data_IF_671891306871
#
_entry.id   IF_671891306871
#
_cell.length_a   1.000
_cell.length_b   1.000
_cell.length_c   1.000
_cell.angle_alpha   90.00
_cell.angle_beta   90.00
_cell.angle_gamma   90.00
#
_symmetry.space_group_name_H-M   'P 1'
#
loop_
_entity.id
_entity.type
_entity.pdbx_description
1 polymer ?
#
# COMPACT_ATOMS: atom_id res chain seq x y z
N UNK A 1 20.33 20.95 40.33
CA UNK A 1 21.62 20.04 40.20
C UNK A 1 21.12 18.49 39.27
N UNK A 2 21.41 18.65 38.46
CA UNK A 2 20.76 17.40 37.46
C UNK A 2 22.24 16.35 37.45
N UNK A 3 22.35 15.36 38.34
CA UNK A 3 23.42 14.61 38.27
C UNK A 3 23.27 13.80 37.04
N UNK A 4 24.29 13.59 36.50
CA UNK A 4 24.66 13.25 34.80
C UNK A 4 24.92 11.62 35.10
N UNK A 5 23.85 10.87 34.70
CA UNK A 5 24.32 9.48 34.69
C UNK A 5 25.56 9.35 34.11
N UNK A 6 25.89 8.25 34.52
CA UNK A 6 27.39 7.75 33.60
C UNK A 6 27.17 6.73 32.48
N UNK A 7 27.71 6.12 31.29
CA UNK A 7 27.40 5.27 30.92
C UNK A 7 27.57 3.73 31.03
N UNK A 8 28.27 3.69 32.22
CA UNK A 8 28.22 2.42 33.06
C UNK A 8 27.52 2.45 33.94
N UNK A 9 26.57 3.37 34.48
CA UNK A 9 25.78 3.38 35.34
C UNK A 9 24.22 2.70 34.78
N UNK A 10 24.19 3.53 33.43
CA UNK A 10 23.23 3.40 32.80
C UNK A 10 23.07 2.00 31.94
N UNK A 11 24.27 1.17 31.48
CA UNK A 11 24.38 -0.20 31.63
C UNK A 11 24.14 -1.29 32.75
N UNK A 12 24.47 -0.99 33.75
CA UNK A 12 24.29 -1.97 34.57
C UNK A 12 22.83 -1.93 35.38
N UNK A 13 22.11 -0.36 35.35
CA UNK A 13 20.73 -0.70 35.28
C UNK A 13 19.66 -1.29 34.00
N UNK A 14 20.20 -1.26 32.75
CA UNK A 14 19.56 -1.83 31.79
C UNK A 14 20.17 -3.66 32.09
N UNK A 15 20.78 -4.00 32.73
CA UNK A 15 21.47 -5.65 32.59
C UNK A 15 20.69 -5.50 33.94
N UNK A 16 19.88 -5.66 34.50
CA UNK A 16 18.85 -6.15 35.69
C UNK A 16 17.84 -6.42 35.64
N UNK A 17 17.23 -5.86 34.56
CA UNK A 17 15.80 -6.00 33.98
C UNK A 17 15.58 -7.54 33.21
N UNK A 18 16.86 -7.73 32.99
CA UNK A 18 16.51 -8.86 31.86
C UNK A 18 16.75 -10.37 32.82
N UNK A 19 15.79 -10.61 33.64
CA UNK A 19 15.56 -11.76 34.52
C UNK A 19 14.29 -11.87 35.16
N UNK A 20 13.74 -12.34 34.12
CA UNK A 20 12.21 -12.71 34.64
C UNK A 20 11.14 -12.07 33.58
N UNK A 21 11.34 -12.71 32.30
CA UNK A 21 10.06 -13.16 31.58
C UNK A 21 10.64 -13.83 30.35
N UNK A 22 9.69 -15.03 29.80
CA UNK A 22 10.15 -15.92 28.80
C UNK A 22 9.06 -14.79 27.86
N UNK A 23 9.52 -14.00 26.56
CA UNK A 23 8.59 -13.42 25.65
C UNK A 23 9.70 -13.57 24.63
N UNK A 24 8.90 -13.83 23.08
CA UNK A 24 9.98 -13.96 22.07
C UNK A 24 10.67 -13.01 21.14
N UNK A 25 12.04 -13.47 20.83
CA UNK A 25 12.99 -12.98 20.14
C UNK A 25 12.73 -11.70 19.70
N UNK A 26 12.39 -10.64 19.97
CA UNK A 26 12.77 -9.38 19.20
C UNK A 26 14.13 -9.03 19.29
N UNK A 27 14.62 -9.67 18.15
CA UNK A 27 16.21 -8.98 17.87
C UNK A 27 16.54 -7.52 17.36
N UNK A 28 15.94 -6.33 18.08
CA UNK A 28 16.34 -5.52 17.64
C UNK A 28 17.63 -5.09 16.87
N UNK A 29 18.18 -4.80 15.59
CA UNK A 29 19.33 -4.58 15.47
C UNK A 29 19.72 -4.04 16.26
N UNK A 30 21.30 -4.23 16.56
CA UNK A 30 21.84 -3.55 17.88
C UNK A 30 22.58 -2.05 17.24
N UNK A 31 22.21 -1.38 16.06
CA UNK A 31 22.69 -0.26 15.23
C UNK A 31 21.68 0.38 15.98
N UNK A 32 20.35 0.25 16.15
CA UNK A 32 19.22 1.14 16.57
C UNK A 32 19.24 1.66 17.71
N UNK A 33 19.86 1.47 18.98
CA UNK A 33 20.12 1.74 19.96
C UNK A 33 21.38 2.53 20.40
N UNK A 34 22.34 2.85 19.41
CA UNK A 34 23.94 3.22 19.95
C UNK A 34 23.51 5.16 19.05
N UNK A 35 22.53 5.58 18.48
CA UNK A 35 22.07 6.82 18.46
C UNK A 35 21.53 7.75 19.55
N UNK A 36 22.87 8.67 19.75
CA UNK A 36 22.29 9.26 20.52
C UNK A 36 22.08 10.80 19.78
N UNK A 37 21.00 11.12 20.71
CA UNK A 37 19.74 12.76 20.35
C UNK A 37 21.08 14.06 19.94
N UNK A 38 21.21 14.03 18.75
CA UNK A 38 22.25 15.06 18.10
C UNK A 38 22.47 15.26 17.05
N UNK A 39 23.50 15.64 16.07
CA UNK A 39 23.72 15.64 14.21
C UNK A 39 23.91 14.13 13.83
N UNK A 40 24.11 13.88 14.41
CA UNK A 40 24.66 11.83 14.04
C UNK A 40 23.09 11.11 14.45
N UNK A 41 22.03 11.68 14.88
CA UNK A 41 20.54 11.21 14.70
C UNK A 41 19.45 11.24 13.78
N UNK A 42 20.33 11.72 12.78
CA UNK A 42 19.37 11.79 11.61
C UNK A 42 19.54 10.82 10.50
N UNK A 43 17.85 10.38 10.42
CA UNK A 43 17.37 9.23 9.58
C UNK A 43 17.97 9.91 8.13
N UNK A 44 19.09 8.72 7.27
CA UNK A 44 19.00 9.29 5.96
C UNK A 44 18.36 8.20 4.84
N UNK A 45 17.64 9.19 4.18
CA UNK A 45 16.79 7.94 2.95
C UNK A 45 17.38 8.20 1.56
N UNK A 46 16.73 7.19 1.00
CA UNK A 46 17.17 7.64 -0.59
C UNK A 46 15.84 6.90 -1.01
N UNK A 47 15.77 7.13 -2.51
CA UNK A 47 14.47 6.75 -3.14
C UNK A 47 15.01 5.54 -4.32
N UNK A 48 14.22 4.44 -4.48
CA UNK A 48 14.18 4.21 -5.73
C UNK A 48 13.78 3.70 -6.56
N UNK A 49 13.72 4.17 -8.15
CA UNK A 49 12.76 4.58 -8.67
C UNK A 49 12.51 6.10 -8.73
N UNK A 50 13.09 7.27 -9.71
CA UNK A 50 12.69 8.22 -9.71
C UNK A 50 10.84 8.43 -10.64
N UNK A 51 9.94 7.82 -10.20
CA UNK A 51 8.68 7.89 -10.58
C UNK A 51 7.79 9.70 -10.45
N UNK A 52 6.93 9.34 -11.27
CA UNK A 52 5.74 10.83 -11.23
C UNK A 52 5.19 11.04 -10.19
N UNK A 53 5.09 9.66 -9.49
CA UNK A 53 4.14 9.38 -8.20
C UNK A 53 5.39 9.56 -6.78
N UNK A 54 6.32 9.56 -7.00
CA UNK A 54 7.74 9.99 -6.31
C UNK A 54 7.33 11.37 -6.33
N UNK A 55 7.73 11.68 -7.22
CA UNK A 55 7.87 13.01 -7.43
C UNK A 55 7.01 14.23 -7.37
N UNK A 56 5.48 13.64 -8.03
CA UNK A 56 4.54 14.42 -7.23
C UNK A 56 4.22 14.50 -5.69
N UNK A 57 3.77 13.66 -4.95
CA UNK A 57 3.44 13.24 -4.04
C UNK A 57 4.63 12.81 -2.56
N UNK A 58 5.29 12.28 -3.12
CA UNK A 58 6.25 11.14 -1.84
C UNK A 58 7.30 12.46 -1.65
N UNK A 59 7.85 12.66 -2.48
CA UNK A 59 8.67 13.86 -2.36
C UNK A 59 8.26 14.85 -1.73
N UNK A 60 7.11 15.75 -1.91
CA UNK A 60 6.44 16.38 -1.07
C UNK A 60 5.74 16.22 0.37
N UNK A 61 5.84 14.95 0.32
CA UNK A 61 4.63 14.46 1.75
C UNK A 61 6.09 14.13 2.24
N UNK A 62 7.54 14.04 1.87
CA UNK A 62 8.59 13.49 2.76
C UNK A 62 9.00 14.74 3.26
N UNK A 63 9.31 16.05 2.25
CA UNK A 63 10.08 17.26 3.11
C UNK A 63 8.65 18.47 3.46
N UNK A 64 7.53 18.25 3.70
CA UNK A 64 6.80 18.77 4.51
C UNK A 64 6.83 17.93 6.16
N UNK A 65 8.23 17.42 6.41
CA UNK A 65 7.63 16.73 7.86
C UNK A 65 9.17 16.20 8.28
N UNK A 66 10.74 16.72 7.03
CA UNK A 66 11.64 15.96 7.15
C UNK A 66 12.56 16.53 8.57
N UNK A 67 12.41 18.44 8.46
CA UNK A 67 13.07 18.96 9.49
C UNK A 67 12.79 18.77 10.65
N UNK A 68 10.90 18.48 10.93
CA UNK A 68 10.61 18.40 12.64
C UNK A 68 11.21 17.12 12.36
N UNK A 69 11.16 15.63 12.39
CA UNK A 69 11.60 14.38 12.41
C UNK A 69 12.94 14.45 12.47
N UNK A 70 13.57 15.23 11.78
CA UNK A 70 15.16 15.13 11.90
C UNK A 70 15.45 14.10 10.72
N UNK A 71 14.80 14.20 9.22
CA UNK A 71 14.96 13.21 8.04
C UNK A 71 15.85 13.67 7.10
N UNK A 72 16.75 13.31 6.41
CA UNK A 72 17.53 13.53 5.09
C UNK A 72 17.04 13.07 4.03
N UNK A 73 17.12 13.20 2.70
CA UNK A 73 17.25 12.88 1.49
C UNK A 73 18.23 12.33 0.62
N UNK A 74 19.34 11.75 0.71
CA UNK A 74 21.09 11.70 0.85
C UNK A 74 21.11 11.03 -0.98
N UNK A 75 19.89 9.84 -1.48
CA UNK A 75 20.51 9.20 -2.49
C UNK A 75 19.13 9.12 -3.53
N UNK A 76 19.57 8.71 -4.95
CA UNK A 76 18.38 8.62 -5.95
C UNK A 76 18.99 7.11 -6.56
N UNK A 77 18.63 6.00 -6.33
CA UNK A 77 18.67 5.25 -7.03
C UNK A 77 17.68 4.78 -8.69
N UNK A 78 17.83 5.02 -9.71
CA UNK A 78 17.27 4.66 -10.94
C UNK A 78 17.86 3.36 -12.08
N UNK A 79 17.32 2.81 -12.90
CA UNK A 79 18.11 2.41 -13.83
C UNK A 79 17.88 2.67 -15.23
N UNK A 80 17.33 3.71 -15.46
CA UNK A 80 17.18 4.63 -16.67
C UNK A 80 18.17 5.78 -16.00
N UNK A 81 19.15 5.72 -17.50
CA UNK A 81 20.07 7.14 -17.15
C UNK A 81 19.39 8.38 -16.74
N UNK A 82 18.60 8.48 -17.37
CA UNK A 82 17.72 10.22 -17.72
C UNK A 82 16.93 10.40 -16.29
N UNK A 83 16.09 9.75 -15.57
CA UNK A 83 15.60 9.38 -14.69
C UNK A 83 16.40 9.42 -13.59
N UNK A 84 17.62 8.93 -13.58
CA UNK A 84 18.51 8.81 -12.22
C UNK A 84 18.60 10.46 -12.18
N UNK A 85 19.14 11.11 -13.40
CA UNK A 85 19.92 12.32 -13.39
C UNK A 85 18.49 13.65 -13.24
N UNK A 86 17.85 13.58 -13.88
CA UNK A 86 16.23 14.24 -13.22
C UNK A 86 15.95 13.98 -11.90
N UNK A 87 15.93 13.13 -11.08
CA UNK A 87 16.09 12.55 -10.05
C UNK A 87 16.75 13.51 -8.48
N UNK A 88 18.48 13.36 -9.26
CA UNK A 88 19.49 13.68 -8.29
C UNK A 88 19.33 15.46 -8.48
N UNK A 89 19.07 16.25 -9.38
CA UNK A 89 18.51 17.60 -9.40
C UNK A 89 17.71 17.87 -9.15
N UNK A 90 16.10 17.39 -8.99
CA UNK A 90 15.20 17.70 -8.57
C UNK A 90 15.01 17.46 -7.16
N UNK A 91 15.80 16.04 -6.73
CA UNK A 91 15.38 16.05 -4.84
C UNK A 91 16.80 16.83 -4.71
N UNK A 92 18.16 16.90 -5.29
CA UNK A 92 18.81 18.05 -4.47
C UNK A 92 18.18 19.65 -4.84
N UNK A 93 18.04 19.79 -5.54
CA UNK A 93 17.01 21.21 -5.24
C UNK A 93 16.42 21.56 -4.26
N UNK A 94 15.01 20.47 -3.89
CA UNK A 94 13.95 20.54 -3.53
C UNK A 94 14.72 20.37 -1.52
N UNK A 95 15.69 19.66 -1.46
CA UNK A 95 16.42 19.56 -0.27
C UNK A 95 17.11 20.22 0.36
N UNK A 96 17.64 21.46 -0.65
CA UNK A 96 18.73 22.04 -0.65
C UNK A 96 20.23 21.60 -0.47
N UNK A 97 20.60 20.70 -1.08
CA UNK A 97 22.19 20.08 -1.10
C UNK A 97 22.25 18.96 -2.24
N UNK A 98 23.28 18.56 -2.73
CA UNK A 98 23.71 17.57 -3.44
C UNK A 98 23.71 16.37 -2.93
N UNK A 99 22.99 15.46 -3.76
CA UNK A 99 22.25 14.41 -3.46
C UNK A 99 22.92 13.08 -4.21
N UNK A 100 23.08 12.07 -4.27
CA UNK A 100 23.63 11.16 -4.81
C UNK A 100 23.21 10.22 -5.61
N UNK A 101 23.60 10.09 -6.65
CA UNK A 101 22.71 9.15 -7.97
C UNK A 101 23.35 7.51 -8.19
N UNK A 102 22.47 6.61 -8.00
CA UNK A 102 22.74 5.10 -8.53
C UNK A 102 22.22 4.59 -9.45
N UNK A 103 23.21 3.90 -10.06
CA UNK A 103 22.63 3.35 -11.40
C UNK A 103 21.68 1.90 -11.13
N UNK A 104 21.86 1.61 -9.95
CA UNK A 104 21.06 0.50 -9.23
C UNK A 104 21.06 0.32 -7.64
N UNK A 105 19.85 -0.41 -7.22
CA UNK A 105 19.67 -0.94 -6.08
C UNK A 105 20.83 -1.52 -5.04
N UNK A 106 21.61 -1.97 -5.79
CA UNK A 106 22.79 -2.94 -5.23
C UNK A 106 23.91 -2.31 -4.98
N UNK A 107 24.47 -1.05 -5.75
CA UNK A 107 25.14 0.54 -5.41
C UNK A 107 24.74 1.17 -4.38
N UNK A 108 23.40 1.39 -4.37
CA UNK A 108 23.06 1.96 -3.32
C UNK A 108 23.20 1.51 -2.00
N UNK A 109 22.31 0.11 -1.77
CA UNK A 109 22.62 -0.61 -0.51
C UNK A 109 23.59 -1.02 0.19
N UNK A 110 24.90 -0.73 -0.99
CA UNK A 110 26.31 -0.99 -0.25
C UNK A 110 26.87 0.36 0.61
N UNK A 111 26.44 1.89 0.34
CA UNK A 111 26.23 2.47 1.20
C UNK A 111 25.29 2.56 2.85
N UNK A 112 26.57 2.85 3.82
CA UNK A 112 26.20 2.61 5.04
C UNK A 112 25.61 3.45 5.48
N UNK A 113 25.38 4.73 4.94
CA UNK A 113 24.83 6.08 5.49
C UNK A 113 22.99 6.09 5.29
N UNK A 114 23.11 5.34 4.38
CA UNK A 114 21.46 5.14 3.83
C UNK A 114 20.72 4.36 4.96
N UNK A 115 19.96 5.02 5.50
CA UNK A 115 19.38 3.80 6.70
C UNK A 115 17.84 3.62 6.12
N UNK A 116 17.28 4.06 5.28
CA UNK A 116 15.75 3.93 5.08
C UNK A 116 15.48 4.13 3.46
N UNK A 117 14.51 3.42 2.91
CA UNK A 117 14.14 3.46 1.30
C UNK A 117 13.03 3.93 1.29
N UNK A 118 12.40 4.68 -0.25
CA UNK A 118 11.37 5.02 -0.62
C UNK A 118 11.06 4.01 -1.83
N UNK A 119 10.33 2.90 -1.95
CA UNK A 119 10.10 2.52 -2.89
C UNK A 119 8.88 2.98 -3.83
N UNK A 120 9.24 3.05 -5.63
CA UNK A 120 7.85 3.51 -6.23
C UNK A 120 8.30 3.28 -7.22
N UNK A 121 8.88 2.23 -7.98
CA UNK A 121 9.76 1.14 -8.98
C UNK A 121 7.64 1.11 -9.45
N UNK A 122 7.86 0.32 -10.78
CA UNK A 122 6.53 -0.83 -11.35
C UNK A 122 6.59 -1.73 -10.21
N UNK A 123 5.15 -1.62 -10.34
CA UNK A 123 3.73 -2.99 -9.90
C UNK A 123 4.74 -4.46 -9.00
N UNK A 124 4.98 -4.82 -10.26
CA UNK A 124 5.66 -6.11 -10.11
C UNK A 124 6.98 -5.75 -9.29
N UNK A 125 7.90 -4.72 -9.35
CA UNK A 125 8.98 -4.59 -8.82
C UNK A 125 8.97 -4.37 -7.18
N UNK A 126 7.93 -4.08 -6.76
CA UNK A 126 7.60 -3.68 -5.56
C UNK A 126 8.18 -4.67 -4.54
N UNK A 127 7.75 -6.02 -4.62
CA UNK A 127 8.26 -7.14 -3.75
C UNK A 127 9.52 -7.79 -3.85
N UNK A 128 10.56 -7.48 -5.06
CA UNK A 128 11.42 -7.79 -5.41
C UNK A 128 12.40 -6.84 -4.42
N UNK A 129 12.02 -5.25 -4.37
CA UNK A 129 13.00 -4.19 -4.11
C UNK A 129 12.65 -4.44 -2.53
N UNK A 130 11.31 -4.66 -2.09
CA UNK A 130 11.50 -4.90 -0.51
C UNK A 130 12.36 -5.78 0.02
N UNK A 131 12.41 -7.45 -0.83
CA UNK A 131 13.31 -7.83 0.19
C UNK A 131 14.51 -7.41 -0.26
N UNK A 132 14.87 -6.68 -1.31
CA UNK A 132 16.22 -6.57 -1.18
C UNK A 132 16.75 -5.44 -0.15
N UNK A 133 15.96 -4.46 0.19
CA UNK A 133 15.97 -3.45 1.23
C UNK A 133 16.05 -4.25 2.63
N UNK A 134 15.32 -4.87 2.91
CA UNK A 134 15.00 -5.98 3.77
C UNK A 134 16.13 -6.35 4.14
N UNK A 135 16.83 -7.58 3.63
CA UNK A 135 17.94 -8.10 3.92
C UNK A 135 19.13 -7.09 3.58
N UNK A 136 19.29 -5.84 3.61
CA UNK A 136 20.32 -4.74 3.83
C UNK A 136 19.71 -4.23 5.05
N UNK A 137 18.64 -4.61 5.99
CA UNK A 137 18.71 -3.95 7.60
C UNK A 137 17.46 -2.75 7.15
N UNK A 138 17.28 -1.58 5.90
CA UNK A 138 16.83 -0.96 5.92
C UNK A 138 15.45 -0.69 6.26
N UNK A 139 14.91 0.60 6.63
CA UNK A 139 13.45 0.48 6.66
C UNK A 139 13.10 0.99 5.60
N UNK A 140 11.43 0.79 4.77
CA UNK A 140 10.53 0.57 4.47
C UNK A 140 9.54 1.14 3.92
N UNK A 141 9.66 2.25 3.19
CA UNK A 141 7.93 2.88 2.67
C UNK A 141 8.58 1.98 1.04
N UNK A 142 6.90 1.31 0.68
CA UNK A 142 7.03 0.93 -0.86
C UNK A 142 5.29 0.92 -1.40
N UNK A 143 5.41 1.53 -2.37
CA UNK A 143 4.09 2.00 -3.09
C UNK A 143 3.27 0.86 -3.24
N UNK A 144 2.05 0.65 -3.34
CA UNK A 144 1.41 0.03 -3.71
C UNK A 144 0.81 -0.25 -5.28
N UNK A 145 0.39 -1.47 -5.80
CA UNK A 145 0.10 -2.60 -4.69
C UNK A 145 1.70 -3.48 -4.94
N UNK A 146 1.72 -4.00 -3.12
CA UNK A 146 2.65 -4.57 -2.97
C UNK A 146 3.87 -5.83 -3.83
N UNK A 147 2.59 -6.73 -4.25
CA UNK A 147 2.94 -8.19 -5.40
C UNK A 147 2.08 -7.95 -6.37
N UNK A 148 2.62 -8.81 -7.49
CA UNK A 148 1.69 -9.27 -8.48
C UNK A 148 1.20 -10.81 -8.49
N UNK A 149 2.39 -11.21 -7.96
CA UNK A 149 2.48 -12.66 -7.86
C UNK A 149 2.49 -13.24 -6.54
N UNK A 150 1.19 -14.30 -5.44
CA UNK A 150 1.65 -15.14 -4.33
C UNK A 150 2.96 -15.62 -3.97
N UNK A 151 3.75 -16.00 -4.72
CA UNK A 151 5.28 -15.77 -4.21
C UNK A 151 5.59 -14.64 -3.85
N UNK A 152 5.92 -13.77 -5.01
CA UNK A 152 6.28 -12.89 -4.72
C UNK A 152 5.93 -12.02 -3.13
N UNK A 153 4.59 -11.73 -3.13
CA UNK A 153 3.94 -11.58 -1.74
C UNK A 153 4.41 -12.05 -0.56
N UNK A 154 4.21 -13.66 -0.66
CA UNK A 154 5.11 -14.17 0.56
C UNK A 154 6.65 -14.27 1.17
N UNK A 155 7.16 -13.89 -0.51
CA UNK A 155 8.66 -14.01 0.00
C UNK A 155 9.07 -13.01 0.56
N UNK A 156 8.56 -11.42 -0.29
CA UNK A 156 8.60 -10.09 0.14
C UNK A 156 8.07 -9.89 2.27
N UNK A 157 7.06 -10.83 2.52
CA UNK A 157 6.32 -10.45 3.90
C UNK A 157 6.85 -11.61 4.61
N UNK A 158 7.95 -12.45 4.09
CA UNK A 158 8.83 -13.15 4.97
C UNK A 158 10.29 -12.12 5.32
N UNK A 159 10.45 -11.53 4.28
CA UNK A 159 11.97 -10.99 4.63
C UNK A 159 11.54 -9.68 5.42
N UNK A 160 10.55 -9.11 5.16
CA UNK A 160 10.03 -7.82 6.28
C UNK A 160 10.50 -8.01 7.59
N UNK A 161 9.77 -9.09 8.24
CA UNK A 161 9.39 -9.96 9.02
C UNK A 161 10.67 -10.30 9.89
N UNK A 162 11.40 -11.14 8.84
CA UNK A 162 12.70 -11.76 9.55
C UNK A 162 13.50 -10.57 9.67
N UNK A 163 13.83 -9.30 8.90
CA UNK A 163 14.69 -8.64 9.24
C UNK A 163 14.49 -7.58 10.19
N UNK A 164 12.78 -7.44 10.81
CA UNK A 164 12.74 -6.78 11.78
C UNK A 164 12.30 -4.93 11.72
N UNK A 165 12.82 -4.72 10.63
CA UNK A 165 12.65 -3.30 9.85
C UNK A 165 11.35 -2.84 10.19
N UNK A 166 11.05 -1.63 10.10
CA UNK A 166 10.09 -0.36 9.78
C UNK A 166 9.77 -0.68 8.30
N UNK A 167 8.58 -1.27 8.17
CA UNK A 167 7.67 -1.19 6.50
C UNK A 167 6.20 -0.61 6.71
N UNK A 168 6.16 0.38 5.43
CA UNK A 168 4.90 1.01 5.41
C UNK A 168 4.52 0.89 4.07
N UNK A 169 3.39 0.31 3.44
CA UNK A 169 3.12 0.20 2.04
C UNK A 169 2.50 1.21 2.11
N UNK A 170 2.57 1.90 0.88
CA UNK A 170 1.25 2.84 0.17
C UNK A 170 -0.08 3.17 0.02
N UNK A 171 -0.94 2.43 1.49
CA UNK A 171 -2.32 2.25 1.32
C UNK A 171 -2.95 3.72 2.38
N UNK A 172 -2.34 5.04 1.61
CA UNK A 172 -2.91 6.35 2.65
C UNK A 172 -4.23 6.42 3.13
N UNK A 173 -4.99 5.26 3.24
CA UNK A 173 -6.15 5.76 3.27
C UNK A 173 -6.29 5.62 5.18
N UNK A 174 -5.37 4.55 5.31
CA UNK A 174 -4.86 3.82 6.36
C UNK A 174 -4.28 5.08 7.70
N UNK A 175 -4.15 6.04 6.75
CA UNK A 175 -3.80 7.59 7.91
C UNK A 175 -4.63 8.64 7.89
N UNK A 176 -5.61 8.26 6.59
CA UNK A 176 -6.87 9.52 6.71
C UNK A 176 -7.47 9.30 8.01
N UNK A 177 -8.14 10.61 8.88
CA UNK A 177 -8.70 10.78 10.05
C UNK A 177 -10.08 9.72 9.59
N UNK A 178 -10.54 10.71 8.46
CA UNK A 178 -12.24 10.49 8.32
C UNK A 178 -12.44 8.68 8.06
N UNK A 179 -11.26 7.71 7.33
CA UNK A 179 -11.03 6.48 7.77
C UNK A 179 -11.01 5.89 8.94
N UNK A 180 -10.17 6.60 10.10
CA UNK A 180 -10.05 5.84 11.33
C UNK A 180 -10.95 6.04 12.10
N UNK A 181 -12.09 7.61 12.06
CA UNK A 181 -13.42 7.55 12.41
C UNK A 181 -14.59 6.48 11.96
N UNK A 182 -14.52 5.92 10.64
CA UNK A 182 -15.19 4.97 9.90
C UNK A 182 -14.87 3.74 10.81
N UNK A 183 -13.20 3.15 10.39
CA UNK A 183 -12.79 2.04 11.44
C UNK A 183 -13.80 2.04 12.51
N UNK A 184 -13.56 2.72 13.56
CA UNK A 184 -13.39 2.99 14.63
C UNK A 184 -14.84 2.62 15.32
N UNK A 185 -15.84 3.40 14.26
CA UNK A 185 -17.60 3.31 14.30
C UNK A 185 -17.75 2.05 13.88
N UNK A 186 -16.73 1.53 12.88
CA UNK A 186 -17.53 -0.27 12.45
C UNK A 186 -17.17 -1.39 13.70
N UNK A 187 -15.79 -0.85 13.92
CA UNK A 187 -15.09 -1.94 15.21
C UNK A 187 -15.67 -1.81 16.78
N UNK A 188 -16.40 -0.52 16.89
CA UNK A 188 -17.01 -0.77 18.06
C UNK A 188 -18.52 -1.33 18.15
N UNK A 189 -19.11 -1.92 17.11
CA UNK A 189 -19.98 -2.85 16.71
C UNK A 189 -21.05 -1.90 16.65
N UNK A 190 -21.50 -0.67 16.27
CA UNK A 190 -22.80 0.16 16.33
C UNK A 190 -23.18 0.04 14.61
N UNK A 191 -22.68 -0.20 14.04
CA UNK A 191 -22.24 0.02 12.62
C UNK A 191 -23.26 -1.24 12.22
N UNK A 192 -23.17 -2.42 13.18
CA UNK A 192 -23.94 -4.23 12.92
C UNK A 192 -22.90 -4.46 12.22
N UNK A 193 -23.43 -5.94 11.57
CA UNK A 193 -22.63 -6.55 10.85
C UNK A 193 -22.54 -6.26 9.18
N UNK A 194 -21.60 -5.77 8.16
CA UNK A 194 -21.01 -5.30 7.17
C UNK A 194 -21.94 -6.64 6.20
N UNK A 195 -23.17 -6.11 5.36
CA UNK A 195 -24.17 -7.08 4.57
C UNK A 195 -23.22 -7.13 3.23
N UNK A 196 -23.07 -6.28 2.73
CA UNK A 196 -22.51 -5.74 1.06
C UNK A 196 -21.70 -4.43 1.56
N UNK A 197 -20.69 -4.73 0.26
CA UNK A 197 -20.00 -3.43 -0.12
C UNK A 197 -19.81 -2.85 -1.69
N UNK A 198 -20.05 -1.67 -1.88
CA UNK A 198 -20.20 -1.18 -3.41
C UNK A 198 -19.50 -0.62 -3.39
N UNK A 199 -18.23 -0.76 -4.54
CA UNK A 199 -16.98 0.16 -4.94
C UNK A 199 -17.05 0.65 -6.44
N UNK A 200 -16.63 1.62 -6.35
CA UNK A 200 -16.25 1.69 -7.98
C UNK A 200 -15.01 2.49 -7.70
N UNK A 201 -14.77 2.60 -8.96
CA UNK A 201 -13.27 3.97 -9.90
C UNK A 201 -13.63 4.18 -10.98
N UNK A 202 -14.21 4.80 -11.14
CA UNK A 202 -14.75 5.17 -12.80
C UNK A 202 -14.08 6.39 -13.74
N UNK A 203 -13.47 6.58 -14.39
CA UNK A 203 -12.38 7.66 -14.94
C UNK A 203 -12.98 7.15 -16.77
N UNK A 204 -12.78 8.84 -17.58
CA UNK A 204 -12.40 8.53 -18.93
C UNK A 204 -11.51 9.30 -19.10
N UNK A 205 -10.52 8.24 -19.27
CA UNK A 205 -8.92 8.97 -19.13
C UNK A 205 -8.47 7.81 -20.70
N UNK A 206 -8.54 8.25 -21.81
CA UNK A 206 -8.34 7.55 -23.09
C UNK A 206 -6.36 7.63 -23.13
N UNK A 207 -6.08 8.53 -22.64
CA UNK A 207 -4.58 8.81 -22.44
C UNK A 207 -4.06 8.54 -21.15
N UNK A 208 -4.20 7.56 -20.39
CA UNK A 208 -4.12 7.11 -18.78
C UNK A 208 -2.89 6.27 -18.92
N UNK A 209 -2.14 6.15 -18.31
CA UNK A 209 -0.72 5.34 -17.82
C UNK A 209 0.09 5.62 -19.27
N UNK A 210 -0.42 6.13 -20.77
CA UNK A 210 0.51 6.39 -21.85
C UNK A 210 1.71 7.28 -21.53
N UNK A 211 2.60 7.35 -22.12
CA UNK A 211 4.08 7.86 -21.85
C UNK A 211 4.31 8.80 -23.37
N UNK A 212 3.29 9.17 -24.44
CA UNK A 212 4.05 9.12 -25.99
C UNK A 212 5.06 10.33 -25.78
N UNK A 213 5.28 10.95 -25.07
CA UNK A 213 6.41 12.36 -25.45
C UNK A 213 7.88 11.29 -24.72
N UNK A 214 7.47 10.56 -24.06
CA UNK A 214 8.72 9.68 -23.43
C UNK A 214 9.31 8.84 -24.05
N UNK A 215 8.64 7.54 -24.48
CA UNK A 215 8.57 6.21 -25.50
C UNK A 215 10.06 6.57 -26.59
N UNK A 216 9.70 7.74 -27.22
CA UNK A 216 10.63 7.85 -28.29
C UNK A 216 12.39 8.58 -27.27
N UNK A 217 12.27 8.55 -26.42
CA UNK A 217 13.60 9.11 -25.76
C UNK A 217 14.25 8.14 -25.06
N UNK A 218 13.42 6.67 -24.35
CA UNK A 218 13.96 5.61 -24.37
C UNK A 218 14.26 4.90 -24.87
N UNK A 219 16.02 5.01 -24.36
CA UNK A 219 16.97 3.58 -25.69
C UNK A 219 17.46 2.99 -24.85
N UNK A 220 17.53 1.39 -25.37
CA UNK A 220 18.16 0.56 -24.33
C UNK A 220 19.16 0.00 -24.04
N UNK A 221 20.78 1.15 -24.66
CA UNK A 221 21.47 1.60 -24.03
C UNK A 221 21.75 2.31 -22.62
N UNK A 222 20.57 3.27 -22.37
CA UNK A 222 20.04 4.37 -21.25
C UNK A 222 19.88 3.23 -20.40
N UNK A 223 19.01 2.73 -20.39
CA UNK A 223 18.16 1.38 -19.85
C UNK A 223 18.89 0.45 -19.32
N UNK A 224 18.94 0.14 -18.19
CA UNK A 224 19.29 -1.67 -17.61
C UNK A 224 17.77 -2.08 -17.71
N UNK A 225 17.53 -2.98 -18.85
CA UNK A 225 16.50 -3.69 -18.96
C UNK A 225 16.45 -4.90 -18.52
N UNK A 226 17.55 -5.62 -18.37
CA UNK A 226 17.55 -7.05 -17.37
C UNK A 226 17.31 -6.95 -15.86
N UNK A 227 17.89 -5.73 -15.06
CA UNK A 227 17.21 -5.50 -14.12
C UNK A 227 15.69 -5.00 -14.17
N UNK A 228 15.15 -4.28 -14.97
CA UNK A 228 14.02 -4.00 -14.91
C UNK A 228 12.67 -5.27 -14.85
N UNK A 229 13.76 -6.48 -16.05
CA UNK A 229 12.43 -7.53 -15.98
C UNK A 229 12.76 -8.45 -14.62
N UNK A 230 13.18 -7.60 -13.72
CA UNK A 230 13.22 -8.56 -12.11
C UNK A 230 13.52 -10.30 -12.47
N UNK A 231 12.28 -10.24 -11.71
CA UNK A 231 11.95 -12.46 -11.77
C UNK A 231 10.90 -12.67 -13.03
N UNK A 232 10.62 -11.36 -13.91
CA UNK A 232 9.69 -12.04 -15.03
C UNK A 232 10.80 -12.66 -16.50
N UNK A 233 10.08 -13.42 -17.28
CA UNK A 233 10.73 -14.13 -18.50
C UNK A 233 11.53 -12.76 -19.09
N UNK A 234 12.40 -13.54 -19.72
CA UNK A 234 13.14 -12.51 -20.37
C UNK A 234 12.38 -12.81 -21.67
N UNK A 235 12.17 -11.11 -22.05
CA UNK A 235 11.93 -10.66 -23.18
C UNK A 235 12.82 -9.55 -23.96
N UNK A 236 12.50 -9.16 -25.50
CA UNK A 236 12.82 -8.00 -25.76
C UNK A 236 12.95 -6.90 -25.09
N UNK A 237 13.90 -6.15 -25.47
CA UNK A 237 13.68 -4.08 -25.17
C UNK A 237 12.33 -3.90 -25.82
N UNK A 238 11.87 -3.15 -24.81
CA UNK A 238 10.33 -2.88 -25.46
C UNK A 238 10.00 -1.26 -24.52
N UNK A 239 10.50 -0.03 -24.68
CA UNK A 239 9.89 1.16 -23.93
C UNK A 239 8.58 1.42 -23.51
N UNK A 240 7.96 0.59 -24.14
CA UNK A 240 5.90 0.82 -23.61
C UNK A 240 6.07 -0.12 -22.76
N UNK A 241 6.89 -1.49 -22.63
CA UNK A 241 6.72 -2.06 -21.26
C UNK A 241 7.01 -1.58 -19.65
N UNK A 242 8.19 -0.55 -20.66
CA UNK A 242 8.77 0.12 -19.76
C UNK A 242 8.03 1.33 -18.66
N UNK A 243 7.77 2.36 -19.82
CA UNK A 243 7.23 3.74 -19.27
C UNK A 243 6.08 3.49 -19.57
N UNK A 244 5.46 2.32 -20.15
CA UNK A 244 3.74 2.33 -20.45
C UNK A 244 3.27 1.01 -19.16
N UNK A 245 4.36 0.80 -18.20
CA UNK A 245 3.97 -0.96 -17.75
C UNK A 245 2.68 -1.43 -17.09
N UNK A 246 1.83 -0.08 -16.57
CA UNK A 246 0.71 -0.28 -16.57
C UNK A 246 -0.69 -1.27 -17.13
N UNK A 247 0.13 -0.61 -18.95
CA UNK A 247 -1.30 -1.81 -19.87
C UNK A 247 -0.51 -2.93 -20.11
N UNK A 248 0.35 -3.47 -19.42
CA UNK A 248 0.92 -4.98 -20.10
C UNK A 248 0.91 -5.54 -18.90
N UNK A 249 0.27 -6.92 -19.07
CA UNK A 249 0.92 -7.74 -17.84
C UNK A 249 1.89 -8.59 -18.61
N UNK A 250 2.78 -9.33 -17.91
CA UNK A 250 2.71 -9.43 -16.26
C UNK A 250 3.31 -8.51 -15.49
N UNK A 251 3.80 -7.03 -16.27
CA UNK A 251 4.22 -6.04 -14.92
C UNK A 251 3.64 -4.95 -15.00
N UNK A 252 2.01 -5.61 -14.66
CA UNK A 252 1.33 -4.66 -13.43
C UNK A 252 -0.31 -5.62 -13.97
N UNK A 253 -1.59 -5.50 -12.86
CA UNK A 253 -2.83 -6.56 -13.37
C UNK A 253 -3.81 -4.71 -13.48
N UNK A 254 -3.26 -4.18 -14.33
CA UNK A 254 -4.08 -2.79 -14.46
C UNK A 254 -4.70 -2.36 -12.83
N UNK A 255 -6.29 -2.56 -13.52
CA UNK A 255 -7.18 -1.96 -12.66
C UNK A 255 -7.31 -2.52 -11.15
N UNK A 256 -7.04 -4.09 -10.59
CA UNK A 256 -7.00 -4.43 -9.76
C UNK A 256 -6.18 -3.51 -8.98
N UNK A 257 -4.61 -3.89 -9.27
CA UNK A 257 -3.42 -3.34 -8.52
C UNK A 257 -3.57 -2.38 -8.01
N UNK A 258 -3.82 -1.07 -9.35
CA UNK A 258 -3.41 0.57 -9.46
C UNK A 258 -4.68 0.89 -8.61
N UNK A 259 -5.74 0.84 -8.25
CA UNK A 259 -6.91 1.29 -8.10
C UNK A 259 -7.98 0.41 -6.76
N UNK A 260 -8.42 -1.21 -7.21
CA UNK A 260 -9.15 -1.71 -6.20
C UNK A 260 -8.43 -1.88 -4.71
N UNK A 261 -6.99 -1.84 -4.93
CA UNK A 261 -5.91 -2.34 -3.95
C UNK A 261 -6.14 -1.10 -2.90
N UNK A 262 -6.38 0.35 -3.27
CA UNK A 262 -6.59 1.10 -2.51
C UNK A 262 -8.58 0.98 -1.25
N UNK A 263 -9.15 0.43 -2.12
CA UNK A 263 -10.42 0.40 -1.69
C UNK A 263 -10.63 -1.44 -0.96
N UNK A 264 -9.92 -2.00 -1.39
CA UNK A 264 -10.18 -3.72 -1.14
C UNK A 264 -9.16 -3.05 0.23
N UNK A 265 -8.63 -2.97 0.61
CA UNK A 265 -7.42 -2.44 1.82
C UNK A 265 -8.37 -2.24 3.30
N UNK A 266 -9.13 -1.27 2.78
CA UNK A 266 -10.20 -0.82 3.62
C UNK A 266 -10.96 -1.64 4.06
N UNK A 267 -11.54 -2.95 3.00
CA UNK A 267 -12.60 -3.57 3.49
C UNK A 267 -11.56 -4.73 4.65
N UNK A 268 -10.39 -4.92 4.63
CA UNK A 268 -10.05 -5.44 5.14
C UNK A 268 -9.24 -5.05 6.78
N UNK A 269 -9.27 -3.81 6.47
CA UNK A 269 -8.96 -2.86 7.73
C UNK A 269 -10.32 -3.01 8.70
N UNK A 270 -11.25 -2.62 8.00
CA UNK A 270 -12.79 -2.49 8.74
C UNK A 270 -13.63 -3.72 9.00
N UNK A 271 -13.30 -4.72 8.17
CA UNK A 271 -13.69 -5.93 8.84
C UNK A 271 -13.10 -7.01 9.55
N UNK A 272 -11.42 -6.78 9.60
CA UNK A 272 -10.62 -8.03 10.69
C UNK A 272 -10.25 -8.57 9.15
N UNK A 273 -11.16 -9.24 8.23
CA UNK A 273 -11.19 -10.13 7.37
C UNK A 273 -9.69 -10.14 6.66
N UNK A 274 -8.39 -11.17 5.93
CA UNK A 274 -7.55 -10.94 5.03
C UNK A 274 -7.47 -11.04 3.65
N UNK A 275 -8.45 -11.99 3.49
CA UNK A 275 -8.89 -11.95 1.40
C UNK A 275 -9.87 -12.33 1.87
N UNK A 276 -10.80 -12.05 0.10
CA UNK A 276 -12.01 -13.21 0.18
C UNK A 276 -11.92 -14.65 0.11
N UNK A 277 -13.08 -15.29 0.79
CA UNK A 277 -13.10 -16.94 0.37
C UNK A 277 -13.23 -16.98 -0.93
N UNK A 278 -13.88 -16.02 -2.06
CA UNK A 278 -13.82 -16.53 -3.47
C UNK A 278 -14.34 -15.25 -4.02
N UNK A 279 -14.07 -15.25 -5.63
CA UNK A 279 -14.09 -14.46 -6.39
C UNK A 279 -14.73 -15.10 -7.70
N UNK A 280 -14.97 -14.34 -8.46
CA UNK A 280 -15.75 -14.13 -9.41
C UNK A 280 -15.69 -12.92 -10.38
N UNK A 281 -15.07 -12.91 -11.54
CA UNK A 281 -14.69 -11.69 -12.75
C UNK A 281 -14.81 -11.44 -13.39
N UNK A 282 -15.51 -10.74 -14.61
CA UNK A 282 -15.53 -10.57 -15.56
C UNK A 282 -14.98 -8.57 -15.90
N UNK A 283 -14.11 -8.84 -17.99
CA UNK A 283 -13.84 -7.71 -17.65
C UNK A 283 -12.79 -8.01 -19.30
N UNK A 284 -12.60 -7.17 -19.93
CA UNK A 284 -12.16 -6.78 -21.04
C UNK A 284 -11.45 -5.58 -21.94
N UNK A 285 -10.98 -5.51 -22.92
CA UNK A 285 -10.42 -4.33 -23.40
C UNK A 285 -11.57 -4.29 -24.39
N UNK A 286 -12.14 -3.15 -24.07
CA UNK A 286 -13.88 -2.76 -24.90
C UNK A 286 -13.62 -1.86 -25.76
N UNK A 287 -13.05 -0.55 -25.36
CA UNK A 287 -12.59 0.87 -26.44
C UNK A 287 -10.82 0.93 -26.74
N UNK A 288 -10.02 1.15 -25.67
CA UNK A 288 -8.83 1.45 -25.68
C UNK A 288 -8.04 0.35 -26.46
N UNK A 289 -8.07 0.00 -27.68
CA UNK A 289 -7.19 -0.65 -28.77
C UNK A 289 -5.87 -0.32 -29.14
N UNK A 290 -4.84 0.13 -27.98
CA UNK A 290 -4.02 0.54 -28.03
C UNK A 290 -3.00 0.13 -28.20
N UNK A 291 -2.78 -1.66 -27.96
CA UNK A 291 -1.84 -2.26 -27.69
C UNK A 291 -1.61 -3.11 -26.37
N UNK A 292 -2.54 -2.30 -25.17
CA UNK A 292 -2.60 -3.08 -24.00
C UNK A 292 -3.32 -4.48 -24.13
N UNK A 293 -2.58 -5.00 -22.75
CA UNK A 293 -3.23 -6.65 -22.71
C UNK A 293 -3.86 -6.52 -20.76
N UNK A 294 -3.91 -5.25 -20.33
CA UNK A 294 -4.59 -5.01 -19.43
C UNK A 294 -5.85 -4.23 -19.47
N UNK A 295 -7.00 -4.94 -18.85
CA UNK A 295 -8.48 -4.40 -19.15
C UNK A 295 -8.76 -2.64 -19.24
N UNK A 296 -9.57 -2.59 -19.65
CA UNK A 296 -10.09 -0.83 -19.83
C UNK A 296 -11.19 -1.13 -18.81
N UNK A 297 -12.19 -2.18 -19.03
CA UNK A 297 -13.43 -2.51 -17.91
C UNK A 297 -13.29 -3.91 -17.27
N UNK A 298 -13.79 -3.47 -16.13
CA UNK A 298 -14.09 -4.67 -14.83
C UNK A 298 -14.65 -4.79 -14.02
N UNK A 299 -15.44 -5.73 -13.93
CA UNK A 299 -16.34 -5.88 -12.69
C UNK A 299 -15.85 -7.38 -11.71
N UNK A 300 -16.05 -7.12 -10.63
CA UNK A 300 -15.22 -8.47 -9.77
C UNK A 300 -16.79 -8.52 -8.62
N UNK A 301 -16.76 -9.35 -8.53
CA UNK A 301 -17.53 -10.01 -6.90
C UNK A 301 -16.89 -11.13 -5.98
N UNK A 302 -16.79 -10.09 -4.69
CA UNK A 302 -16.03 -11.11 -3.67
C UNK A 302 -16.21 -11.52 -2.53
N UNK A 303 -16.55 -12.51 -2.25
CA UNK A 303 -17.25 -13.11 -0.98
C UNK A 303 -16.51 -13.61 -0.04
N UNK A 304 -16.78 -12.49 1.25
CA UNK A 304 -16.04 -12.23 2.73
C UNK A 304 -16.37 -13.15 3.27
N UNK A 305 -15.30 -13.83 4.43
CA UNK A 305 -16.44 -14.30 5.43
C UNK A 305 -15.29 -15.44 6.43
N UNK A 306 -15.66 -15.92 7.15
CA UNK A 306 -14.78 -16.90 8.31
C UNK A 306 -15.00 -18.03 7.48
N UNK A 307 -13.50 -18.56 7.48
CA UNK A 307 -13.52 -20.38 6.34
C UNK A 307 -14.47 -20.87 7.10
N UNK A 308 -14.96 -21.19 8.21
CA UNK A 308 -15.48 -22.29 9.07
C UNK A 308 -16.83 -22.18 8.94
N UNK A 309 -17.29 -20.91 8.65
CA UNK A 309 -18.77 -20.85 9.19
C UNK A 309 -19.42 -19.96 7.69
N UNK A 310 -19.91 -20.58 6.56
CA UNK A 310 -20.82 -19.78 5.31
C UNK A 310 -21.81 -18.97 5.77
N UNK A 311 -22.07 -19.27 6.77
CA UNK A 311 -23.29 -18.90 7.15
C UNK A 311 -23.13 -17.07 7.25
N UNK A 312 -21.98 -16.76 7.93
CA UNK A 312 -21.31 -15.80 8.22
C UNK A 312 -20.74 -14.81 6.78
N UNK A 313 -20.66 -13.78 6.60
CA UNK A 313 -19.92 -13.24 5.43
C UNK A 313 -20.96 -11.95 4.76
N UNK A 314 -19.91 -11.11 3.88
CA UNK A 314 -20.77 -10.34 2.82
C UNK A 314 -20.29 -10.40 1.75
N UNK A 315 -20.78 -9.75 0.75
CA UNK A 315 -20.08 -9.52 -0.44
C UNK A 315 -19.36 -8.07 -1.05
N UNK A 316 -18.61 -8.31 -1.35
CA UNK A 316 -17.72 -6.81 -1.84
C UNK A 316 -18.02 -6.72 -3.37
N UNK A 317 -18.58 -6.32 -4.24
CA UNK A 317 -19.13 -5.59 -5.46
C UNK A 317 -17.74 -4.88 -6.04
N UNK A 318 -17.05 -4.85 -7.13
CA UNK A 318 -15.92 -3.51 -7.53
C UNK A 318 -16.47 -3.46 -8.93
N UNK A 319 -16.48 -2.69 -9.49
CA UNK A 319 -16.42 -2.03 -10.99
C UNK A 319 -15.70 -1.18 -11.18
N UNK A 320 -15.18 -1.04 -12.29
CA UNK A 320 -14.21 0.02 -12.82
C UNK A 320 -13.89 0.29 -13.94
N UNK A 321 -14.09 1.24 -14.60
CA UNK A 321 -13.74 1.71 -16.25
C UNK A 321 -12.58 2.33 -16.75
N UNK A 322 -12.21 2.84 -17.46
CA UNK A 322 -11.60 3.78 -17.90
C UNK A 322 -12.20 4.72 -19.18
N UNK A 323 -13.05 4.40 -19.72
CA UNK A 323 -14.02 4.38 -20.95
C UNK A 323 -14.89 5.78 -20.48
N UNK A 324 -15.45 5.51 -19.38
CA UNK A 324 -16.77 6.27 -18.80
C UNK A 324 -16.68 6.92 -17.09
N UNK A 325 -17.04 8.33 -16.92
CA UNK A 325 -16.46 8.39 -15.63
C UNK A 325 -17.72 8.78 -14.92
N UNK A 326 -19.15 8.38 -15.09
CA UNK A 326 -20.26 8.55 -14.44
C UNK A 326 -19.82 7.57 -13.57
N UNK A 327 -20.66 7.76 -12.32
CA UNK A 327 -20.91 7.08 -10.78
C UNK A 327 -19.02 7.58 -10.57
N UNK A 328 -18.47 8.12 -11.02
CA UNK A 328 -17.11 8.60 -10.42
C UNK A 328 -16.61 7.72 -9.06
N UNK A 329 -15.52 7.60 -8.50
CA UNK A 329 -15.38 6.71 -7.12
C UNK A 329 -16.49 6.69 -6.29
N UNK A 330 -16.89 5.34 -5.73
CA UNK A 330 -17.73 4.54 -4.54
C UNK A 330 -17.02 3.96 -3.43
N UNK A 331 -17.45 4.22 -2.34
CA UNK A 331 -16.64 3.41 -1.54
C UNK A 331 -18.01 3.55 -0.32
N UNK A 332 -19.07 2.83 -0.43
CA UNK A 332 -20.31 2.39 0.48
C UNK A 332 -19.81 0.71 1.22
N UNK A 333 -20.47 1.41 1.98
CA UNK A 333 -21.09 -0.05 3.35
C UNK A 333 -22.20 -0.30 3.62
N UNK A 334 -22.65 -0.88 3.48
CA UNK A 334 -24.35 -1.66 4.03
C UNK A 334 -24.08 -2.32 4.90
N UNK A 335 -25.08 -1.89 6.12
CA UNK A 335 -25.58 -2.86 6.91
C UNK A 335 -27.28 -3.18 7.22
N UNK A 336 -27.83 -3.80 7.83
CA UNK A 336 -29.39 -3.97 8.29
C UNK A 336 -29.62 -2.97 8.48
N UNK A 337 -29.13 -1.63 9.44
CA UNK A 337 -29.35 -0.74 10.57
C UNK A 337 -29.03 0.98 9.41
N UNK A 338 -28.44 0.79 8.00
CA UNK A 338 -28.06 1.74 7.22
C UNK A 338 -26.46 1.30 5.91
N UNK A 339 -26.15 2.78 6.07
CA UNK A 339 -25.14 2.88 5.22
C UNK A 339 -23.60 3.66 5.61
N UNK A 340 -22.40 2.90 5.66
CA UNK A 340 -21.45 4.17 5.87
C UNK A 340 -21.15 4.65 4.23
N UNK A 341 -21.20 5.86 3.75
CA UNK A 341 -20.35 6.22 2.75
C UNK A 341 -19.11 6.84 2.65
N UNK A 342 -18.15 6.34 2.27
CA UNK A 342 -16.87 7.51 2.26
C UNK A 342 -16.50 8.27 1.31
N UNK A 343 -17.61 8.63 0.07
CA UNK A 343 -17.16 9.51 -0.52
C UNK A 343 -17.97 11.05 0.18
N UNK A 344 -19.03 10.99 0.76
CA UNK A 344 -19.40 11.28 1.37
C UNK A 344 -19.29 12.21 2.75
N UNK A 345 -18.47 11.34 3.50
CA UNK A 345 -17.87 11.07 5.01
C UNK A 345 -19.17 10.94 5.90
N UNK A 346 -20.27 9.91 5.55
CA UNK A 346 -21.61 9.68 6.37
C UNK A 346 -21.68 8.52 6.63
N UNK A 347 -22.35 8.16 8.05
CA UNK A 347 -22.93 7.48 8.28
C UNK A 347 -24.68 7.69 8.24
N UNK A 348 -25.86 7.09 7.69
CA UNK A 348 -27.32 7.48 7.54
C UNK A 348 -28.08 6.14 7.76
N UNK A 349 -29.17 5.93 8.21
CA UNK A 349 -30.28 5.44 8.01
C UNK A 349 -30.67 4.44 6.65
N UNK A 350 -29.89 5.69 5.48
CA UNK A 350 -30.63 5.47 4.16
C UNK A 350 -31.23 3.61 4.29
N UNK A 351 -31.87 2.71 3.87
CA UNK A 351 -32.36 1.79 3.86
C UNK A 351 -32.43 0.56 4.62
N UNK A 352 -31.86 1.28 5.64
CA UNK A 352 -32.08 0.40 7.30
C UNK A 352 -33.75 0.06 7.47
N UNK A 353 -33.86 -0.76 8.57
CA UNK A 353 -34.85 -1.42 9.19
C UNK A 353 -35.60 -0.26 10.00
N UNK A 354 -36.29 0.04 10.08
CA UNK A 354 -37.45 0.82 11.21
C UNK A 354 -37.61 -0.47 12.46
N UNK A 355 -37.43 0.35 13.32
CA UNK A 355 -37.40 0.11 14.82
C UNK A 355 -39.12 -0.79 14.64
N UNK A 356 -39.61 -0.30 14.03
CA UNK A 356 -41.13 -1.11 13.94
C UNK A 356 -41.32 -2.36 13.54
N UNK A 357 -40.61 -2.64 12.33
CA UNK A 357 -40.11 -3.47 11.16
C UNK A 357 -39.26 -4.46 12.22
N UNK A 358 -38.43 -3.66 12.87
CA UNK A 358 -36.63 -4.88 13.45
C UNK A 358 -37.61 -5.84 14.68
N UNK A 359 -38.56 -5.20 15.42
CA UNK A 359 -39.31 -5.49 16.53
C UNK A 359 -40.60 -6.67 16.03
N UNK A 360 -41.11 -6.20 15.30
CA UNK A 360 -42.03 -7.54 14.00
C UNK A 360 -41.58 -8.86 13.71
N UNK A 361 -39.81 -8.26 13.74
CA UNK A 361 -39.26 -10.07 12.96
C UNK A 361 -38.49 -10.38 13.99
N UNK A 362 -38.81 -9.36 15.05
CA UNK A 362 -37.80 -10.20 16.65
C UNK A 362 -36.14 -9.92 16.14
N UNK A 363 -35.94 -8.87 15.49
CA UNK A 363 -34.05 -8.93 14.86
C UNK A 363 -33.83 -7.67 16.25
N UNK A 364 -32.32 -8.00 16.46
CA UNK A 364 -31.73 -6.87 17.07
C UNK A 364 -30.88 -5.59 16.23
N UNK A 365 -31.09 -5.39 15.20
CA UNK A 365 -30.53 -4.41 14.51
C UNK A 365 -31.33 -3.28 14.58
N UNK A 366 -30.38 -2.24 14.85
CA UNK A 366 -31.00 -0.95 15.01
C UNK A 366 -30.94 -0.42 13.81
N UNK A 367 -31.68 1.00 13.89
CA UNK A 367 -31.33 1.94 12.57
C UNK A 367 -30.17 2.92 12.91
N UNK A 368 -29.52 2.92 12.03
CA UNK A 368 -28.08 3.72 12.37
C UNK A 368 -28.56 5.24 12.87
N UNK A 369 -28.16 5.57 13.53
CA UNK A 369 -27.82 7.36 13.82
C UNK A 369 -27.14 8.09 12.68
N UNK A 370 -27.46 9.11 11.95
CA UNK A 370 -26.69 9.99 11.26
C UNK A 370 -25.88 10.27 11.93
N UNK A 371 -24.69 9.97 11.22
CA UNK A 371 -23.15 11.00 11.52
C UNK A 371 -22.39 11.41 10.37
N UNK A 372 -21.94 12.78 10.73
CA UNK A 372 -20.69 13.01 10.29
C UNK A 372 -19.66 12.73 10.40
N UNK A 373 -18.48 11.96 9.58
CA UNK A 373 -17.43 11.78 9.94
C UNK A 373 -16.34 12.76 10.70
N UNK A 374 -16.51 13.41 9.55
CA UNK A 374 -15.74 14.95 9.50
C UNK A 374 -15.92 15.49 11.10
N UNK A 375 -17.24 15.64 11.45
CA UNK A 375 -17.39 15.98 12.69
C UNK A 375 -16.44 15.39 14.18
N UNK A 376 -16.20 13.81 14.11
CA UNK A 376 -15.39 12.85 14.67
C UNK A 376 -14.09 13.27 14.36
N UNK A 377 -13.42 13.85 13.83
CA UNK A 377 -12.11 13.61 13.38
C UNK A 377 -11.44 14.81 14.39
N UNK A 378 -10.78 13.61 15.45
CA UNK A 378 -9.80 14.75 15.98
C UNK A 378 -8.18 15.15 15.83
N UNK A 379 -7.70 15.01 14.63
CA UNK A 379 -6.30 15.32 13.78
C UNK A 379 -6.75 16.61 13.83
N UNK A 380 -6.23 17.40 14.24
CA UNK A 380 -5.38 18.17 13.65
C UNK A 380 -4.43 18.56 12.23
N UNK A 381 -5.27 18.93 11.12
CA UNK A 381 -4.73 18.93 10.00
C UNK A 381 -3.86 19.79 9.78
N UNK A 382 -3.27 20.62 11.13
CA UNK A 382 -2.23 22.04 10.33
C UNK A 382 -0.81 20.62 10.44
N UNK A 383 0.01 21.43 8.82
CA UNK A 383 0.65 20.73 7.96
C UNK A 383 0.57 20.15 7.15
N UNK A 384 -1.04 19.28 6.54
CA UNK A 384 -1.60 18.89 5.50
C UNK A 384 -1.20 20.18 4.39
N UNK A 385 0.05 20.16 3.32
CA UNK A 385 0.18 21.17 2.13
C UNK A 385 -0.78 20.24 1.12
N UNK A 386 -1.68 20.95 0.27
CA UNK A 386 -2.56 21.21 -0.58
C UNK A 386 -2.13 20.05 -1.76
N UNK A 387 -1.18 18.78 -2.10
CA UNK A 387 -1.21 18.39 -3.52
C UNK A 387 -1.45 16.94 -2.64
N UNK A 388 -1.28 16.26 -2.34
CA UNK A 388 -2.03 15.17 -1.44
C UNK A 388 -1.66 14.69 0.18
N UNK A 389 -2.88 15.52 0.63
CA UNK A 389 -3.04 15.16 2.09
C UNK A 389 -2.59 13.91 2.69
N UNK A 390 -3.47 12.71 2.02
CA UNK A 390 -3.31 12.00 2.83
C UNK A 390 -1.95 11.22 2.28
N UNK A 391 -1.38 11.56 1.29
CA UNK A 391 0.19 10.96 1.26
C UNK A 391 1.31 11.49 2.20
N UNK A 392 1.12 13.33 3.03
CA UNK A 392 1.49 13.65 3.74
C UNK A 392 1.68 13.15 5.10
N UNK A 393 0.45 13.30 5.88
CA UNK A 393 0.02 12.09 6.68
C UNK A 393 0.90 10.99 6.88
N UNK A 394 0.26 10.03 5.77
CA UNK A 394 0.92 8.85 5.88
C UNK A 394 2.38 8.58 5.65
N UNK A 395 3.16 9.32 4.89
CA UNK A 395 4.66 9.28 5.37
C UNK A 395 5.27 10.07 6.26
N UNK A 396 4.35 10.91 6.82
CA UNK A 396 4.69 11.17 8.08
C UNK A 396 4.41 10.18 9.23
N UNK A 397 3.79 9.24 9.50
CA UNK A 397 3.32 8.27 10.08
C UNK A 397 4.43 7.32 9.77
N UNK A 398 4.70 6.79 8.81
CA UNK A 398 6.64 6.27 8.57
C UNK A 398 7.62 6.63 9.21
N UNK A 399 7.50 7.93 9.25
CA UNK A 399 8.67 8.62 9.88
C UNK A 399 8.64 8.68 11.25
N UNK A 400 7.85 8.75 11.63
CA UNK A 400 7.62 8.82 13.51
C UNK A 400 7.42 7.40 13.43
N UNK A 401 7.06 6.84 13.18
CA UNK A 401 7.81 4.75 13.58
C UNK A 401 8.73 4.74 13.36
N UNK A 402 9.61 5.15 12.54
CA UNK A 402 11.13 4.82 12.50
C UNK A 402 12.04 5.47 13.77
N UNK A 403 11.35 6.23 13.92
CA UNK A 403 11.87 7.26 15.63
C UNK A 403 11.77 6.02 16.54
N UNK A 404 10.28 5.85 16.91
CA UNK A 404 9.50 5.55 17.82
C UNK A 404 9.83 4.04 18.40
N UNK A 405 9.77 3.02 16.84
CA UNK A 405 10.09 2.10 16.90
C UNK A 405 8.27 1.13 17.05
N UNK A 406 7.44 1.73 16.84
CA UNK A 406 5.54 1.49 17.02
C UNK A 406 5.96 0.94 14.85
N UNK A 407 4.54 0.28 15.39
CA UNK A 407 4.15 -0.35 14.06
C UNK A 407 3.10 0.84 13.40
N UNK A 408 3.77 0.57 11.92
CA UNK A 408 2.99 1.78 11.04
C UNK A 408 1.13 1.64 10.41
N UNK A 409 0.67 2.37 10.20
CA UNK A 409 -0.47 2.39 9.89
C UNK A 409 -1.17 1.10 8.89
N UNK A 410 0.04 1.01 8.10
CA UNK A 410 0.15 -0.23 6.92
C UNK A 410 1.29 -0.78 7.13
N UNK A 411 1.40 -1.61 7.88
CA UNK A 411 2.14 -2.52 8.25
C UNK A 411 2.32 -3.66 6.49
N UNK A 412 3.22 -4.60 6.66
CA UNK A 412 3.48 -5.49 5.79
C UNK A 412 2.22 -6.54 5.85
N UNK A 413 1.62 -6.88 7.05
CA UNK A 413 0.45 -7.69 6.82
C UNK A 413 -0.98 -7.03 5.77
N UNK A 414 -1.36 -5.84 6.25
CA UNK A 414 -1.86 -4.88 5.50
C UNK A 414 -1.61 -4.99 4.02
N UNK A 415 -0.17 -4.85 3.06
CA UNK A 415 0.26 -5.42 2.09
C UNK A 415 0.37 -6.55 1.67
N UNK A 416 0.33 -7.72 2.12
CA UNK A 416 0.23 -8.64 1.86
C UNK A 416 -1.25 -8.84 1.85
N UNK A 417 -1.97 -8.83 2.37
CA UNK A 417 -3.29 -9.08 2.33
C UNK A 417 -4.65 -8.58 1.36
N UNK A 418 -4.22 -6.93 0.84
CA UNK A 418 -4.63 -6.59 -0.56
C UNK A 418 -4.47 -7.06 -1.20
N UNK A 419 -2.55 -7.53 -1.50
CA UNK A 419 -2.15 -7.91 -2.62
C UNK A 419 -2.88 -9.50 -2.98
N UNK A 420 -2.75 -9.62 -1.99
CA UNK A 420 -3.67 -11.42 -2.22
C UNK A 420 -5.21 -11.01 -2.88
N UNK A 421 -5.77 -10.49 -2.37
CA UNK A 421 -7.34 -9.91 -2.81
C UNK A 421 -7.01 -9.00 -4.74
N UNK A 422 -6.59 -8.29 -4.67
CA UNK A 422 -5.81 -8.06 -5.68
C UNK A 422 -5.59 -9.43 -6.71
N UNK A 423 -4.41 -10.25 -6.63
CA UNK A 423 -4.46 -11.44 -7.67
C UNK A 423 -5.40 -12.33 -7.47
N UNK A 424 -6.03 -12.62 -6.68
CA UNK A 424 -7.22 -13.41 -6.87
C UNK A 424 -8.28 -12.79 -8.17
N UNK A 425 -8.34 -11.69 -7.71
CA UNK A 425 -9.63 -10.84 -9.01
C UNK A 425 -8.78 -10.60 -10.81
N UNK A 426 -7.60 -10.61 -10.06
CA UNK A 426 -6.58 -10.88 -11.72
C UNK A 426 -6.48 -12.34 -11.93
N UNK A 427 -6.44 -13.21 -11.50
CA UNK A 427 -6.61 -14.62 -11.78
C UNK A 427 -8.03 -14.77 -12.49
N UNK A 428 -9.15 -14.38 -11.46
CA UNK A 428 -10.58 -14.64 -12.08
C UNK A 428 -10.29 -13.52 -13.61
N UNK A 429 -10.13 -12.84 -13.43
CA UNK A 429 -10.40 -11.98 -14.90
C UNK A 429 -9.22 -12.54 -16.38
N UNK A 430 -8.32 -13.00 -15.75
CA UNK A 430 -7.39 -13.54 -16.92
C UNK A 430 -7.55 -14.89 -17.07
N UNK A 431 -8.18 -16.03 -16.20
CA UNK A 431 -8.07 -17.64 -16.22
C UNK A 431 -9.78 -17.94 -16.66
N UNK A 432 -10.62 -17.21 -16.22
CA UNK A 432 -12.46 -16.99 -16.52
C UNK A 432 -12.93 -17.92 -15.23
N UNK A 433 -12.50 -18.22 -14.14
CA UNK A 433 -12.50 -19.44 -13.47
C UNK A 433 -12.72 -18.52 -12.54
N UNK A 434 -13.72 -19.71 -11.59
CA UNK A 434 -14.27 -19.44 -9.98
C UNK A 434 -12.62 -19.41 -9.37
N UNK A 435 -12.50 -18.27 -8.53
CA UNK A 435 -10.93 -18.40 -7.69
C UNK A 435 -11.20 -18.59 -6.04
N UNK A 436 -10.39 -19.51 -5.64
CA UNK A 436 -10.49 -19.54 -3.88
C UNK A 436 -9.22 -19.29 -3.54
N UNK A 437 -9.01 -18.98 -2.05
CA UNK A 437 -7.71 -18.95 -1.52
C UNK A 437 -7.39 -20.09 -1.13
N UNK A 438 -6.31 -20.84 -0.76
CA UNK A 438 -5.69 -22.12 -0.25
C UNK A 438 -5.14 -21.61 1.16
N UNK A 439 -5.86 -22.19 2.49
CA UNK A 439 -5.13 -21.07 3.77
C UNK A 439 -3.74 -21.93 3.90
N UNK A 440 -3.65 -23.50 3.91
CA UNK A 440 -2.24 -24.15 3.74
C UNK A 440 -1.31 -23.68 3.03
N UNK A 441 -1.30 -23.31 1.93
CA UNK A 441 -0.17 -23.16 1.28
C UNK A 441 -0.23 -21.71 0.72
N UNK A 442 -0.95 -21.23 1.21
CA UNK A 442 -1.34 -19.46 0.80
C UNK A 442 -1.13 -19.27 -0.61
N UNK A 443 -1.93 -20.00 -1.29
CA UNK A 443 -1.52 -20.02 -2.74
C UNK A 443 -3.17 -19.38 -3.27
N UNK A 444 -3.34 -19.03 -4.81
CA UNK A 444 -4.61 -18.76 -5.72
C UNK A 444 -5.01 -19.47 -6.23
N UNK A 445 -5.76 -20.07 -5.94
CA UNK A 445 -6.42 -21.64 -6.65
C UNK A 445 -7.62 -20.79 -8.10
N UNK A 446 -7.26 -20.83 -9.29
CA UNK A 446 -8.17 -21.04 -10.29
C UNK A 446 -8.87 -21.91 -10.98
N UNK A 447 -10.30 -22.79 -10.55
CA UNK A 447 -10.55 -23.64 -11.33
C UNK A 447 -10.24 -24.49 -10.43
N UNK A 448 -9.61 -24.73 -9.45
CA UNK A 448 -8.54 -25.57 -8.39
C UNK A 448 -7.23 -25.64 -8.70
N UNK A 449 -6.52 -25.22 -9.73
CA UNK A 449 -5.26 -24.96 -10.23
C UNK A 449 -4.55 -23.37 -9.87
N UNK A 450 -3.35 -24.18 -9.18
CA UNK A 450 -2.58 -22.59 -8.85
C UNK A 450 -2.46 -21.78 -9.69
N UNK A 451 -2.94 -20.54 -9.20
CA UNK A 451 -2.97 -19.48 -10.73
C UNK A 451 -0.93 -18.91 -10.52
N UNK A 452 -0.42 -19.29 -11.79
CA UNK A 452 0.61 -18.78 -12.08
C UNK A 452 1.03 -17.65 -13.61
N UNK A 453 1.78 -16.57 -13.60
CA UNK A 453 1.72 -15.50 -15.15
C UNK A 453 2.38 -16.57 -15.83
#
# INVERSE_FOLDING_TARGET
MNEKISRREFLKKAGLVSAGAVMGNFILSPKSYARVKGANDRVNVAVVGFSDRFRSSLLPGFTDHREELNFDMIGVSDIWSLRRDEGVQVVGEKIGHKVKGYRNNEEMYKDKDIDAVIISTPDFAHATHTVEAAEHGKHIYVEKPFAETMEDNRRARAAVEKAGVVFQVGSQRRSAPNYHAANDYIRSGQFGDIVMCEMTWNVNQPGRWRRPSLVPKCREEDLDWIRFLCNRPFEAFDPRKYLEYRLFWPYSSGIPGQWMAHQIDTVHWFSGLKHPRSVTANGGIYLWHDGRTNFDTMTAVMDYGPADDPQKGFLVQYTSRFTNSAGSVKEIYYSNGGELNLDTNKITPNGGLTEGEVKAMGMHANQLAPLDLKSTMKVATAGVTGVDPMTSVHVRNWMECIRSGEKTNAPVEAAYDHSSACIMVNAALRTKQYVTFDEEHQEVLAGGKVFKF
#
